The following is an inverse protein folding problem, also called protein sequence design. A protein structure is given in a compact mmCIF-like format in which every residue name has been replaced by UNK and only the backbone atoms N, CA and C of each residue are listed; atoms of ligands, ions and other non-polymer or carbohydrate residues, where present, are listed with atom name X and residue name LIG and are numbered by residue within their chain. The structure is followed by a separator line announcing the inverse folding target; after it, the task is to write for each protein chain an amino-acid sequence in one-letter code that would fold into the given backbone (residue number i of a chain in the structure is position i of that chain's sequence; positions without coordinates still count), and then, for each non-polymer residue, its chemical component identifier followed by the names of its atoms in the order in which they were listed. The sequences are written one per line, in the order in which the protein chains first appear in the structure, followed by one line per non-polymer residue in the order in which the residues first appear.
data_IF_532395729130
#
_entry.id   IF_532395729130
#
_cell.length_a   1.000
_cell.length_b   1.000
_cell.length_c   1.000
_cell.angle_alpha   90.00
_cell.angle_beta   90.00
_cell.angle_gamma   90.00
#
_symmetry.space_group_name_H-M   'P 1'
#
loop_
_entity.id
_entity.type
_entity.pdbx_description
1 polymer ?
#
# COMPACT_ATOMS: atom_id res chain seq x y z
N UNK A 1 -16.84 4.46 -22.22
CA UNK A 1 -15.87 5.74 -21.45
C UNK A 1 -14.84 4.55 -20.38
N UNK A 2 -14.09 4.09 -20.27
CA UNK A 2 -13.18 3.46 -19.77
C UNK A 2 -12.76 4.44 -18.46
N UNK A 3 -13.31 4.07 -17.12
CA UNK A 3 -12.88 4.51 -15.75
C UNK A 3 -11.10 4.48 -16.05
N UNK A 4 -10.66 5.37 -15.86
CA UNK A 4 -9.17 5.58 -15.66
C UNK A 4 -9.11 4.96 -14.41
N UNK A 5 -8.82 4.13 -13.53
CA UNK A 5 -8.56 3.61 -12.34
C UNK A 5 -7.70 4.63 -11.98
N UNK A 6 -7.99 5.03 -10.38
CA UNK A 6 -7.00 6.21 -9.65
C UNK A 6 -5.93 5.67 -9.81
N UNK A 7 -4.42 5.96 -9.49
CA UNK A 7 -3.10 6.49 -9.21
C UNK A 7 -3.38 5.26 -8.33
N UNK A 8 -3.73 5.53 -7.00
CA UNK A 8 -4.09 5.02 -5.94
C UNK A 8 -4.53 3.89 -5.55
N UNK A 9 -5.87 3.33 -6.59
CA UNK A 9 -6.30 2.04 -6.59
C UNK A 9 -4.99 1.01 -6.93
N UNK A 10 -4.32 1.49 -7.97
CA UNK A 10 -2.89 0.37 -8.32
C UNK A 10 -1.91 0.50 -7.39
N UNK A 11 -1.64 1.53 -6.42
CA UNK A 11 -0.64 1.01 -5.19
C UNK A 11 -1.59 -0.06 -4.02
N UNK A 12 -2.51 0.24 -3.91
CA UNK A 12 -3.82 -0.67 -3.37
C UNK A 12 -3.32 -1.60 -3.51
N UNK A 13 -3.70 -2.15 -4.74
CA UNK A 13 -3.49 -3.62 -5.28
C UNK A 13 -2.03 -4.19 -5.26
N UNK A 14 -1.24 -3.30 -5.39
CA UNK A 14 0.55 -3.53 -5.19
C UNK A 14 0.41 -4.20 -3.93
N UNK A 15 -0.31 -3.67 -2.67
CA UNK A 15 0.05 -3.65 -1.14
C UNK A 15 -1.06 -5.03 -0.82
N UNK A 16 -1.83 -5.05 -1.79
CA UNK A 16 -2.59 -6.79 -1.11
C UNK A 16 -2.23 -7.88 -1.88
N UNK A 17 -2.12 -7.89 -3.21
CA UNK A 17 -0.84 -8.69 -4.14
C UNK A 17 0.26 -8.91 -2.61
N UNK A 18 0.93 -7.77 -2.46
CA UNK A 18 2.30 -8.05 -2.04
C UNK A 18 2.33 -8.96 -0.38
N UNK A 19 0.94 -8.64 -0.01
CA UNK A 19 0.32 -9.05 1.66
C UNK A 19 0.30 -10.96 1.56
N UNK A 20 -0.26 -11.05 0.07
CA UNK A 20 -0.97 -12.35 0.22
C UNK A 20 0.49 -13.10 0.02
N UNK A 21 1.10 -12.95 -0.79
CA UNK A 21 2.53 -13.29 -1.65
C UNK A 21 3.36 -13.75 -0.18
N UNK A 22 3.30 -12.81 0.67
CA UNK A 22 3.91 -12.80 2.04
C UNK A 22 3.48 -13.41 2.85
N UNK A 23 1.97 -13.90 2.98
CA UNK A 23 1.04 -14.71 4.11
C UNK A 23 1.75 -16.14 3.40
N UNK A 24 1.55 -16.02 2.22
CA UNK A 24 2.01 -17.55 1.38
C UNK A 24 3.17 -18.34 1.48
N UNK A 25 4.41 -17.61 1.54
CA UNK A 25 5.30 -17.50 1.97
C UNK A 25 5.62 -18.10 3.20
N UNK A 26 5.09 -17.36 4.47
CA UNK A 26 4.82 -17.81 5.25
C UNK A 26 4.43 -19.00 6.19
N UNK A 27 3.39 -19.13 5.46
CA UNK A 27 2.55 -20.75 5.21
C UNK A 27 2.99 -21.99 4.50
N UNK A 28 3.78 -21.68 3.44
CA UNK A 28 4.51 -22.66 2.69
C UNK A 28 5.62 -23.59 3.47
N UNK A 29 5.64 -24.86 3.78
CA UNK A 29 6.10 -26.20 3.79
C UNK A 29 7.67 -25.64 3.72
N UNK A 30 8.92 -25.05 4.95
CA UNK A 30 10.13 -25.00 4.49
C UNK A 30 10.85 -25.59 3.42
N UNK A 31 10.45 -27.21 3.05
CA UNK A 31 11.41 -28.00 2.01
C UNK A 31 10.34 -28.04 0.81
N UNK A 32 9.32 -27.29 0.69
CA UNK A 32 8.63 -27.77 -0.62
C UNK A 32 9.13 -26.42 -1.89
N UNK A 33 8.87 -26.97 -2.93
CA UNK A 33 9.43 -26.05 -3.93
C UNK A 33 8.51 -24.64 -4.12
N UNK A 34 7.44 -24.62 -3.44
CA UNK A 34 6.61 -23.36 -2.97
C UNK A 34 7.42 -22.56 -2.09
N UNK A 35 8.33 -22.54 -1.07
CA UNK A 35 8.64 -22.00 -0.10
C UNK A 35 9.67 -21.50 -0.78
N UNK A 36 10.40 -22.36 -1.66
CA UNK A 36 11.97 -22.01 -2.21
C UNK A 36 11.38 -21.19 -2.86
N UNK A 37 10.35 -20.95 -3.56
CA UNK A 37 9.83 -19.96 -4.88
C UNK A 37 9.46 -18.28 -3.95
N UNK A 38 8.46 -18.47 -3.08
CA UNK A 38 8.15 -17.17 -2.11
C UNK A 38 9.62 -16.84 -1.67
N UNK A 39 10.23 -17.44 -1.26
CA UNK A 39 12.16 -17.10 -0.40
C UNK A 39 12.58 -16.31 -1.47
N UNK A 40 12.37 -16.19 -2.79
CA UNK A 40 13.71 -15.92 -3.51
C UNK A 40 12.68 -14.84 -4.28
N UNK A 41 11.42 -14.65 -4.11
CA UNK A 41 10.51 -13.34 -4.77
C UNK A 41 10.67 -12.61 -3.75
N UNK A 42 10.31 -12.55 -2.28
CA UNK A 42 10.15 -11.99 -1.22
C UNK A 42 10.97 -10.88 -1.27
N UNK A 43 12.24 -10.58 -1.47
CA UNK A 43 12.62 -9.26 -1.48
C UNK A 43 12.11 -8.24 -2.22
N UNK A 44 11.82 -8.92 -3.60
CA UNK A 44 11.08 -8.16 -4.34
C UNK A 44 9.61 -7.66 -4.19
N UNK A 45 8.98 -8.54 -3.32
CA UNK A 45 8.09 -8.05 -3.16
C UNK A 45 7.68 -7.14 -2.05
N UNK A 46 8.56 -6.89 -1.29
CA UNK A 46 9.15 -6.47 -0.02
C UNK A 46 8.96 -5.49 -0.80
N UNK A 47 10.55 -5.26 -1.74
CA UNK A 47 10.32 -3.39 -2.10
C UNK A 47 9.01 -2.75 -2.63
N UNK A 48 8.38 -3.44 -3.85
CA UNK A 48 7.25 -3.25 -4.44
C UNK A 48 6.38 -2.28 -3.24
N UNK A 49 5.79 -3.37 -2.04
CA UNK A 49 5.05 -3.22 -0.84
C UNK A 49 5.77 -1.54 -0.46
N UNK A 50 6.75 -1.42 -0.43
CA UNK A 50 7.40 0.22 0.18
C UNK A 50 7.36 1.11 -0.67
N UNK A 51 7.23 0.84 -2.05
CA UNK A 51 7.16 1.81 -2.88
C UNK A 51 6.15 2.38 -2.95
N UNK A 52 4.68 1.18 -2.85
CA UNK A 52 3.57 1.59 -2.82
C UNK A 52 3.17 2.10 -1.59
N UNK A 53 3.26 1.87 -0.91
CA UNK A 53 2.90 2.42 0.73
C UNK A 53 3.71 3.60 1.06
N UNK A 54 4.86 4.00 0.55
CA UNK A 54 5.22 5.63 0.53
C UNK A 54 4.02 6.59 -0.88
N UNK A 55 4.04 5.89 -1.84
CA UNK A 55 3.35 6.91 -2.59
C UNK A 55 1.71 7.13 -1.72
N UNK A 56 1.21 6.18 -1.19
CA UNK A 56 -0.14 6.65 0.04
C UNK A 56 0.00 7.31 0.57
N UNK A 57 1.03 6.91 1.31
CA UNK A 57 1.08 8.35 2.60
C UNK A 57 2.02 9.39 2.12
N UNK A 58 2.38 9.61 0.64
CA UNK A 58 2.12 10.66 0.86
C UNK A 58 0.97 11.86 0.25
N UNK A 59 0.30 10.30 -0.56
CA UNK A 59 -1.13 11.31 -0.77
C UNK A 59 -1.61 11.07 0.18
N UNK A 60 -1.89 10.93 1.17
CA UNK A 60 -2.48 10.96 2.75
C UNK A 60 -2.60 12.69 2.77
N UNK A 61 -0.93 12.81 2.90
CA UNK A 61 -0.48 14.06 3.33
C UNK A 61 -0.50 14.85 2.53
N UNK A 62 -0.61 15.00 1.49
CA UNK A 62 -1.55 16.06 0.59
C UNK A 62 -3.20 15.89 0.67
N UNK A 63 -3.43 15.35 1.33
CA UNK A 63 -5.25 15.63 1.46
C UNK A 63 -5.41 16.01 3.00
N UNK A 64 -4.52 15.93 3.67
CA UNK A 64 -4.47 16.51 5.22
C UNK A 64 -4.40 17.65 5.01
N UNK A 65 -2.75 18.58 4.30
CA UNK A 65 -2.46 19.64 3.91
C UNK A 65 -3.43 20.61 3.23
N UNK A 66 -4.26 19.68 1.85
CA UNK A 66 -5.15 20.45 1.03
C UNK A 66 -6.70 20.57 1.82
N UNK A 67 -6.57 20.22 3.17
CA UNK A 67 -8.03 20.35 3.70
C UNK A 67 -7.80 21.71 4.67
N UNK A 68 -8.55 22.61 4.20
CA UNK A 68 -8.78 23.86 5.09
C UNK A 68 -8.78 23.57 6.84
N UNK A 69 -7.91 24.54 7.13
CA UNK A 69 -8.37 24.03 8.69
C UNK A 69 -9.87 25.00 9.07
N UNK A 70 -10.75 24.01 9.62
CA UNK A 70 -11.83 24.83 9.46
C UNK A 70 -11.61 26.22 10.86
N UNK A 71 -11.88 27.24 9.81
CA UNK A 71 -11.07 28.66 10.64
C UNK A 71 -12.49 28.29 12.05
N UNK A 72 -12.19 27.62 13.59
CA UNK A 72 -13.02 27.97 14.37
C UNK A 72 -13.60 28.90 14.52
N UNK A 73 -14.30 29.71 14.07
CA UNK A 73 -14.95 31.00 14.49
C UNK A 73 -14.55 30.92 16.27
N UNK A 74 -14.29 32.09 16.84
CA UNK A 74 -14.96 32.56 18.22
C UNK A 74 -15.39 33.32 18.57
N UNK A 75 -16.65 32.41 18.49
CA UNK A 75 -17.64 33.56 18.97
C UNK A 75 -18.22 33.87 20.06
N UNK A 76 -16.91 35.34 20.56
CA UNK A 76 -17.30 35.46 21.91
C UNK A 76 -18.05 36.68 21.73
N UNK A 77 -19.44 36.76 22.03
CA UNK A 77 -20.33 37.82 22.03
C UNK A 77 -21.58 37.40 23.34
#
# INVERSE_FOLDING_TARGET
MALKSSPWTFYAQVLSRALNELESACTAAPESPEYKFYRSEAPVVLEEAREALAALKHHVRDLELAQPKSTANPTHH
#
